data_IF_107623489715
#
_entry.id   IF_107623489715
#
_cell.length_a   1.000
_cell.length_b   1.000
_cell.length_c   1.000
_cell.angle_alpha   90.00
_cell.angle_beta   90.00
_cell.angle_gamma   90.00
#
_symmetry.space_group_name_H-M   'P 1'
#
loop_
_entity.id
_entity.type
_entity.pdbx_description
1 polymer ?
#
# COMPACT_ATOMS: atom_id res chain seq x y z
N UNK A 1 25.60 11.64 44.53
CA UNK A 1 26.82 11.62 43.44
C UNK A 1 25.73 11.37 42.35
N UNK A 2 25.66 12.02 41.25
CA UNK A 2 24.97 11.59 39.73
C UNK A 2 25.36 10.61 38.78
N UNK A 3 24.05 9.90 38.03
CA UNK A 3 24.47 9.79 36.65
C UNK A 3 25.24 8.71 36.01
N UNK A 4 24.96 7.78 35.38
CA UNK A 4 25.10 7.45 34.56
C UNK A 4 24.47 6.78 33.55
N UNK A 5 23.13 7.46 32.35
CA UNK A 5 22.12 6.65 32.30
C UNK A 5 22.68 6.11 30.89
N UNK A 6 22.13 5.29 30.48
CA UNK A 6 21.87 4.06 29.59
C UNK A 6 20.74 4.81 28.53
N UNK A 7 21.30 5.56 27.75
CA UNK A 7 20.53 5.53 26.55
C UNK A 7 19.94 4.65 25.65
N UNK A 8 18.78 4.45 26.27
CA UNK A 8 18.05 3.22 25.51
C UNK A 8 17.91 2.96 23.45
N UNK A 9 18.16 2.20 22.90
CA UNK A 9 18.31 2.28 21.32
C UNK A 9 16.61 2.65 21.18
N UNK A 10 16.27 3.03 20.84
CA UNK A 10 15.00 3.71 20.84
C UNK A 10 14.87 4.73 19.05
N UNK A 11 15.83 4.75 19.10
CA UNK A 11 16.60 5.59 17.31
C UNK A 11 16.92 4.48 16.19
N UNK A 12 17.24 3.64 16.74
CA UNK A 12 17.19 2.39 15.23
C UNK A 12 16.20 1.33 14.98
N UNK A 13 15.22 1.24 16.10
CA UNK A 13 14.08 0.37 15.69
C UNK A 13 13.56 0.85 13.80
N UNK A 14 13.08 0.41 12.88
CA UNK A 14 13.03 0.94 11.69
C UNK A 14 11.13 1.16 11.93
N UNK A 15 10.66 0.64 12.87
CA UNK A 15 9.31 0.56 12.91
C UNK A 15 8.69 1.38 13.86
N UNK A 16 9.74 2.57 14.48
CA UNK A 16 9.34 3.81 15.46
C UNK A 16 9.05 4.82 14.48
N UNK A 17 8.45 5.88 14.04
CA UNK A 17 8.12 6.75 12.97
C UNK A 17 7.98 8.44 13.79
N UNK A 18 8.57 8.83 14.21
CA UNK A 18 8.72 10.23 14.51
C UNK A 18 7.98 11.40 13.41
N UNK A 19 7.97 12.72 13.40
CA UNK A 19 8.24 13.74 12.47
C UNK A 19 6.78 14.27 12.84
N UNK A 20 6.38 15.85 11.87
CA UNK A 20 5.11 16.29 12.21
C UNK A 20 3.88 15.27 11.93
N UNK A 21 2.55 15.40 11.97
CA UNK A 21 1.64 14.30 11.93
C UNK A 21 0.48 15.20 10.95
N UNK A 22 0.63 16.42 10.85
CA UNK A 22 -0.26 17.08 10.65
C UNK A 22 0.29 17.42 9.17
N UNK A 23 0.07 17.36 8.37
CA UNK A 23 0.38 17.41 7.18
C UNK A 23 -0.39 17.67 5.92
N UNK A 24 -0.55 18.49 4.45
CA UNK A 24 -1.60 19.11 3.71
C UNK A 24 -2.18 17.85 2.97
N UNK A 25 -1.21 16.96 2.27
CA UNK A 25 -1.74 15.95 1.91
C UNK A 25 -2.69 14.72 2.37
N UNK A 26 -2.76 15.08 3.84
CA UNK A 26 -3.38 14.43 4.71
C UNK A 26 -4.86 14.79 5.48
N UNK A 27 -5.10 15.53 4.98
CA UNK A 27 -6.50 16.74 5.56
C UNK A 27 -7.38 15.64 5.05
N UNK A 28 -8.57 15.83 6.01
CA UNK A 28 -9.19 14.83 6.01
C UNK A 28 -10.55 16.25 4.84
N UNK A 29 -10.94 15.20 4.13
CA UNK A 29 -11.54 15.10 2.78
C UNK A 29 -11.05 15.47 1.34
N UNK A 30 -9.63 15.58 1.81
CA UNK A 30 -8.69 15.46 0.38
C UNK A 30 -9.27 13.94 -0.69
N UNK A 31 -9.32 14.08 -1.80
CA UNK A 31 -8.87 13.25 -2.49
C UNK A 31 -8.10 12.87 -3.14
N UNK A 32 -7.99 11.02 -3.12
CA UNK A 32 -6.89 11.00 -4.26
C UNK A 32 -7.37 9.77 -5.10
N UNK A 33 -6.70 9.97 -6.52
CA UNK A 33 -6.74 8.91 -7.81
C UNK A 33 -6.38 7.94 -7.31
N UNK A 34 -6.58 6.73 -8.39
CA UNK A 34 -5.94 5.35 -8.52
C UNK A 34 -5.94 5.33 -9.87
N UNK A 35 -4.96 4.48 -10.50
CA UNK A 35 -5.05 3.90 -11.94
C UNK A 35 -4.52 2.90 -11.61
N UNK A 36 -4.93 1.53 -12.31
CA UNK A 36 -4.25 0.38 -12.75
C UNK A 36 -3.43 0.40 -13.83
N UNK A 37 -2.75 -0.85 -14.05
CA UNK A 37 -2.17 -1.61 -15.48
C UNK A 37 -1.26 -2.40 -15.45
N UNK A 38 -1.47 -3.22 -16.45
CA UNK A 38 -0.22 -4.33 -16.85
C UNK A 38 0.05 -4.87 -17.65
N UNK A 39 1.08 -4.43 -18.22
CA UNK A 39 1.42 -4.70 -19.98
C UNK A 39 0.38 -3.82 -20.43
N UNK A 40 0.08 -4.18 -21.40
CA UNK A 40 -1.11 -3.61 -22.57
C UNK A 40 -2.54 -3.46 -21.31
N UNK A 41 -2.54 -3.95 -20.50
CA UNK A 41 -3.57 -3.51 -19.78
C UNK A 41 -3.94 -2.42 -18.80
N UNK A 42 -4.98 -1.31 -19.04
CA UNK A 42 -4.86 -0.31 -18.30
C UNK A 42 -6.04 -0.57 -17.50
N UNK A 43 -6.65 0.31 -16.16
CA UNK A 43 -8.06 -0.09 -16.17
C UNK A 43 -8.64 0.65 -16.17
N UNK A 44 -8.22 1.81 -17.27
CA UNK A 44 -9.51 2.67 -17.65
C UNK A 44 -10.39 3.72 -16.87
N UNK A 45 -11.69 4.00 -17.80
CA UNK A 45 -12.94 4.46 -17.19
C UNK A 45 -13.82 3.33 -16.16
N UNK A 46 -13.52 2.19 -16.33
CA UNK A 46 -13.76 0.90 -15.60
C UNK A 46 -13.82 0.34 -13.96
N UNK A 47 -12.64 1.60 -13.48
CA UNK A 47 -12.29 1.77 -12.04
C UNK A 47 -13.19 3.06 -11.78
N UNK A 48 -14.08 3.21 -10.90
CA UNK A 48 -14.71 4.64 -10.37
C UNK A 48 -14.06 4.78 -8.75
N UNK A 49 -13.23 5.50 -8.85
CA UNK A 49 -12.85 5.52 -7.24
C UNK A 49 -13.38 6.46 -6.60
N UNK A 50 -13.33 6.54 -5.44
CA UNK A 50 -13.37 7.71 -4.28
C UNK A 50 -12.50 7.39 -3.46
N UNK A 51 -11.29 7.06 -3.64
CA UNK A 51 -10.78 7.40 -2.39
C UNK A 51 -9.95 8.55 -1.84
N UNK A 52 -10.73 8.71 -0.71
CA UNK A 52 -10.41 10.23 0.14
C UNK A 52 -10.03 9.83 1.61
N UNK A 53 -9.50 11.25 2.20
CA UNK A 53 -9.16 11.00 4.06
C UNK A 53 -10.35 11.07 4.35
N UNK A 54 -10.25 10.28 5.18
CA UNK A 54 -12.21 10.09 5.72
C UNK A 54 -11.80 10.49 7.31
N UNK A 55 -10.33 10.22 7.77
CA UNK A 55 -10.25 10.93 9.36
C UNK A 55 -8.49 11.23 9.59
N UNK A 56 -7.93 11.86 10.03
CA UNK A 56 -6.71 11.84 10.96
C UNK A 56 -6.87 12.25 12.70
N UNK A 57 -5.65 11.45 13.00
CA UNK A 57 -5.34 11.79 13.78
C UNK A 57 -3.99 11.15 14.79
N UNK A 58 -3.31 12.24 15.32
CA UNK A 58 -1.73 11.39 15.59
C UNK A 58 -0.99 11.49 14.67
N UNK A 59 -1.16 11.72 13.17
CA UNK A 59 -0.65 11.05 12.07
C UNK A 59 -1.31 9.92 12.01
N UNK A 60 -2.46 9.19 12.29
CA UNK A 60 -3.32 8.25 11.71
C UNK A 60 -4.08 8.34 11.04
N UNK A 61 -3.80 7.89 9.48
CA UNK A 61 -5.06 8.21 8.72
C UNK A 61 -5.53 7.32 8.34
N UNK A 62 -6.95 7.60 8.39
CA UNK A 62 -8.00 6.61 8.06
C UNK A 62 -8.21 7.08 6.33
N UNK A 63 -8.02 6.30 5.30
CA UNK A 63 -8.96 6.60 3.85
C UNK A 63 -9.85 5.53 3.84
N UNK A 64 -11.07 6.10 3.48
CA UNK A 64 -12.03 5.41 2.72
C UNK A 64 -11.68 4.73 1.55
N UNK A 65 -11.86 3.85 0.99
CA UNK A 65 -11.26 3.53 -0.21
C UNK A 65 -13.05 2.67 -0.95
N UNK A 66 -13.56 3.69 -1.43
CA UNK A 66 -14.63 3.02 -2.30
C UNK A 66 -14.57 2.74 -4.20
N UNK A 67 -14.29 1.42 -4.53
CA UNK A 67 -13.87 1.46 -6.02
C UNK A 67 -14.89 0.29 -6.71
N UNK A 68 -14.92 1.23 -7.49
CA UNK A 68 -16.24 0.23 -8.77
C UNK A 68 -15.86 -0.25 -9.53
N UNK A 69 -16.27 -1.74 -9.82
CA UNK A 69 -15.77 -2.45 -10.97
C UNK A 69 -16.89 -3.07 -11.86
N UNK A 70 -16.65 -3.52 -13.17
CA UNK A 70 -17.29 -4.75 -13.84
C UNK A 70 -17.00 -6.11 -14.04
N UNK A 71 -17.69 -7.11 -14.40
CA UNK A 71 -17.25 -8.94 -14.56
C UNK A 71 -16.13 -8.52 -15.64
N UNK A 72 -16.00 -7.38 -16.62
CA UNK A 72 -14.84 -7.32 -17.49
C UNK A 72 -13.67 -7.42 -16.32
N UNK A 73 -13.47 -6.05 -15.81
CA UNK A 73 -12.48 -6.09 -14.75
C UNK A 73 -11.91 -7.20 -14.15
N UNK A 74 -13.11 -8.23 -13.02
CA UNK A 74 -12.86 -9.38 -12.62
C UNK A 74 -11.84 -10.30 -13.90
N UNK A 75 -12.92 -10.96 -14.96
CA UNK A 75 -11.97 -11.57 -15.69
C UNK A 75 -10.53 -11.10 -16.29
N UNK A 76 -10.18 -9.70 -16.35
CA UNK A 76 -8.52 -8.92 -16.26
C UNK A 76 -8.35 -9.62 -15.19
N UNK A 77 -8.79 -9.56 -13.88
CA UNK A 77 -7.73 -9.67 -12.64
C UNK A 77 -7.44 -10.99 -12.48
N UNK A 78 -8.79 -11.57 -13.01
CA UNK A 78 -8.15 -13.47 -12.55
C UNK A 78 -7.53 -13.92 -13.35
N UNK A 79 -7.87 -12.98 -14.92
CA UNK A 79 -6.34 -13.77 -15.71
C UNK A 79 -4.43 -13.02 -15.35
N UNK A 80 -4.67 -12.34 -14.52
CA UNK A 80 -3.43 -11.63 -14.08
C UNK A 80 -2.95 -12.42 -12.80
N UNK A 81 -3.83 -12.48 -12.43
CA UNK A 81 -3.74 -13.26 -10.70
C UNK A 81 -3.40 -14.38 -11.34
N UNK A 82 -3.23 -15.18 -12.39
CA UNK A 82 -3.73 -16.82 -13.06
C UNK A 82 -4.04 -17.44 -12.32
N UNK A 83 -5.47 -17.04 -12.12
CA UNK A 83 -6.48 -17.36 -11.06
C UNK A 83 -7.31 -18.10 -12.01
N UNK A 84 -7.56 -17.66 -13.47
CA UNK A 84 -8.79 -17.88 -14.18
C UNK A 84 -8.82 -19.48 -14.31
N UNK A 85 -8.10 -20.57 -13.95
CA UNK A 85 -7.95 -21.91 -14.03
C UNK A 85 -8.76 -22.66 -13.10
N UNK A 86 -8.85 -22.21 -11.89
CA UNK A 86 -9.35 -21.97 -10.41
C UNK A 86 -10.75 -22.72 -10.45
N UNK A 87 -10.74 -23.72 -9.79
CA UNK A 87 -12.57 -24.01 -9.13
C UNK A 87 -13.25 -22.92 -8.61
N UNK A 88 -14.45 -22.54 -9.04
CA UNK A 88 -15.25 -21.04 -8.05
C UNK A 88 -15.03 -21.23 -6.74
N UNK A 89 -14.87 -22.74 -5.98
CA UNK A 89 -14.69 -22.96 -4.96
C UNK A 89 -13.69 -22.04 -4.12
N UNK A 90 -12.52 -22.63 -5.08
CA UNK A 90 -11.09 -22.11 -4.63
C UNK A 90 -11.02 -20.66 -4.59
N UNK A 91 -11.62 -20.26 -5.90
CA UNK A 91 -11.42 -18.51 -5.99
C UNK A 91 -12.06 -18.11 -5.00
N UNK A 92 -13.57 -18.22 -4.51
CA UNK A 92 -14.01 -18.03 -3.43
C UNK A 92 -13.27 -17.88 -2.45
N UNK A 93 -12.69 -19.09 -1.75
CA UNK A 93 -11.34 -18.96 -1.08
C UNK A 93 -10.46 -18.25 -0.42
N UNK A 94 -10.08 -18.07 -1.93
CA UNK A 94 -9.10 -16.82 -2.16
C UNK A 94 -9.48 -15.40 -2.01
N UNK A 95 -10.48 -15.22 -2.67
CA UNK A 95 -11.46 -14.06 -2.42
C UNK A 95 -11.03 -13.67 -0.77
N UNK A 96 -11.89 -14.63 -0.31
CA UNK A 96 -12.13 -14.44 1.37
C UNK A 96 -11.59 -14.12 1.79
N UNK A 97 -10.15 -14.73 1.75
CA UNK A 97 -9.04 -14.72 2.53
C UNK A 97 -8.13 -13.36 2.33
N UNK A 98 -8.01 -12.54 1.12
CA UNK A 98 -7.72 -11.07 0.99
C UNK A 98 -8.65 -10.48 1.62
N UNK A 99 -10.09 -10.50 1.29
CA UNK A 99 -11.11 -9.85 1.98
C UNK A 99 -11.03 -9.57 3.45
N UNK A 100 -10.75 -10.25 4.43
CA UNK A 100 -10.63 -10.53 5.70
C UNK A 100 -9.50 -10.05 6.10
N UNK A 101 -8.40 -9.87 5.74
CA UNK A 101 -6.64 -9.42 5.24
C UNK A 101 -6.69 -8.03 5.66
N UNK A 102 -7.46 -7.60 4.71
CA UNK A 102 -7.26 -6.33 4.22
C UNK A 102 -8.74 -5.54 4.68
N UNK A 103 -9.13 -5.98 5.69
CA UNK A 103 -10.71 -5.71 5.99
C UNK A 103 -11.75 -5.30 5.21
N UNK A 104 -11.78 -5.44 3.90
CA UNK A 104 -12.01 -5.19 2.76
C UNK A 104 -13.54 -5.90 2.94
N UNK A 105 -14.69 -5.34 1.90
CA UNK A 105 -15.85 -5.74 1.97
C UNK A 105 -16.19 -5.89 0.64
N UNK A 106 -16.90 -6.52 -0.02
CA UNK A 106 -17.11 -6.93 -1.32
C UNK A 106 -18.72 -6.86 -1.49
N UNK A 107 -19.75 -5.98 -2.46
CA UNK A 107 -20.86 -6.15 -2.52
C UNK A 107 -20.93 -6.48 -4.06
N UNK A 108 -21.16 -7.89 -4.54
CA UNK A 108 -21.45 -8.65 -6.17
C UNK A 108 -23.07 -8.84 -6.41
N UNK A 109 -23.92 -8.08 -6.00
CA UNK A 109 -25.10 -7.92 -6.08
C UNK A 109 -25.82 -7.41 -7.75
N UNK A 110 -25.39 -6.28 -7.83
CA UNK A 110 -24.92 -5.70 -8.97
C UNK A 110 -23.74 -6.64 -10.14
N UNK A 111 -24.05 -7.45 -10.83
CA UNK A 111 -22.73 -7.72 -11.65
C UNK A 111 -21.96 -7.01 -12.84
N UNK A 112 -22.84 -6.06 -12.97
CA UNK A 112 -22.35 -4.91 -14.10
C UNK A 112 -22.11 -3.51 -12.98
N UNK A 113 -21.93 -3.26 -12.00
CA UNK A 113 -21.19 -2.53 -10.57
C UNK A 113 -21.35 -3.01 -9.65
N UNK A 114 -20.17 -3.74 -9.72
CA UNK A 114 -19.68 -4.48 -8.15
C UNK A 114 -18.93 -3.50 -7.58
N UNK A 115 -18.77 -3.71 -5.88
CA UNK A 115 -17.96 -2.18 -4.92
C UNK A 115 -17.22 -3.48 -4.32
N UNK A 116 -16.17 -2.79 -3.86
CA UNK A 116 -14.91 -3.07 -2.76
C UNK A 116 -14.69 -2.20 -1.84
N UNK A 117 -15.25 -2.23 -0.22
CA UNK A 117 -15.30 -0.87 0.45
C UNK A 117 -14.10 -1.52 0.62
N UNK A 118 -12.75 -0.49 1.22
CA UNK A 118 -12.00 -0.67 3.14
C UNK A 118 -11.96 0.72 3.82
N UNK A 119 -11.20 0.62 4.64
CA UNK A 119 -10.74 1.75 5.64
C UNK A 119 -9.19 1.52 5.83
N UNK A 120 -8.03 1.84 5.23
CA UNK A 120 -6.88 1.24 5.42
C UNK A 120 -6.31 2.30 6.09
N UNK A 121 -5.86 1.72 7.54
CA UNK A 121 -5.07 3.00 8.17
C UNK A 121 -3.53 2.79 7.85
N UNK A 122 -3.25 4.33 7.97
CA UNK A 122 -1.57 4.61 7.82
C UNK A 122 -1.09 5.33 8.79
N UNK A 123 0.38 5.42 9.27
CA UNK A 123 0.50 6.31 9.90
C UNK A 123 1.68 7.48 8.85
N UNK A 124 1.14 8.40 8.75
CA UNK A 124 1.81 9.12 7.63
C UNK A 124 2.80 10.71 8.17
N UNK A 125 3.94 10.78 8.30
CA UNK A 125 4.37 11.66 9.18
C UNK A 125 5.36 12.16 7.78
N UNK A 126 5.78 13.66 8.36
CA UNK A 126 7.30 14.23 7.77
C UNK A 126 8.31 13.55 7.41
N UNK A 127 8.68 12.20 8.21
CA UNK A 127 9.92 11.39 7.96
C UNK A 127 9.50 10.16 7.43
N UNK A 128 8.40 9.86 7.22
CA UNK A 128 8.02 8.65 6.30
C UNK A 128 6.15 8.50 6.64
N UNK A 129 6.31 6.72 6.17
CA UNK A 129 4.99 5.97 6.18
C UNK A 129 5.20 4.63 6.57
N UNK A 130 4.06 4.58 7.52
CA UNK A 130 3.72 3.12 8.47
C UNK A 130 2.57 2.59 7.82
N UNK A 131 2.40 1.58 7.48
CA UNK A 131 0.99 0.45 7.47
C UNK A 131 0.51 -0.25 8.34
N UNK A 132 -0.92 -0.38 8.69
CA UNK A 132 -1.40 -1.27 9.78
C UNK A 132 -1.86 -2.11 9.28
N UNK A 133 -2.30 -2.55 7.48
CA UNK A 133 -2.34 -3.39 6.39
C UNK A 133 -1.68 -4.89 7.15
N UNK A 134 -0.92 -4.93 7.19
CA UNK A 134 0.21 -6.20 7.50
C UNK A 134 -0.19 -6.74 9.13
N UNK A 135 -0.33 -6.27 9.79
CA UNK A 135 -0.98 -6.57 11.24
C UNK A 135 -1.96 -6.56 11.56
N UNK A 136 -3.45 -6.49 10.14
CA UNK A 136 -4.43 -7.00 9.99
C UNK A 136 -5.49 -5.71 11.22
N UNK A 137 -4.96 -4.41 10.80
CA UNK A 137 -5.16 -3.05 11.17
C UNK A 137 -5.27 -3.10 12.97
N UNK A 138 -3.73 -3.69 13.14
CA UNK A 138 -3.52 -3.62 14.77
C UNK A 138 -2.43 -2.44 15.08
N UNK A 139 -3.56 -1.11 15.70
CA UNK A 139 -3.09 0.05 15.50
C UNK A 139 -1.67 0.07 16.46
N UNK A 140 -1.17 -0.63 17.42
CA UNK A 140 -0.21 -1.53 17.94
C UNK A 140 1.20 -1.69 17.36
N UNK A 141 0.69 -2.34 16.47
CA UNK A 141 1.78 -2.66 15.78
C UNK A 141 2.11 -1.99 13.85
N UNK A 142 2.51 -1.42 13.59
CA UNK A 142 2.58 -0.58 12.43
C UNK A 142 3.79 -1.40 11.74
N UNK A 143 3.94 -0.92 10.71
CA UNK A 143 4.84 -1.82 9.90
C UNK A 143 5.11 -0.90 8.85
N UNK A 144 6.83 -0.30 8.92
CA UNK A 144 7.19 0.94 8.29
C UNK A 144 7.37 0.62 6.96
N UNK A 145 6.37 1.34 5.71
CA UNK A 145 6.91 1.38 4.35
C UNK A 145 8.50 2.06 4.07
N UNK A 146 8.36 3.29 4.13
CA UNK A 146 9.47 4.26 4.30
C UNK A 146 10.06 4.71 5.78
N UNK A 147 11.00 4.77 5.66
CA UNK A 147 11.30 6.14 6.76
C UNK A 147 12.43 7.30 5.48
N UNK A 148 12.64 8.31 5.27
CA UNK A 148 12.76 9.06 4.44
C UNK A 148 14.36 9.31 4.72
N UNK A 149 14.99 9.06 6.03
CA UNK A 149 16.18 8.71 6.54
C UNK A 149 16.82 7.40 5.94
N UNK A 150 16.44 6.71 5.73
CA UNK A 150 17.13 5.48 4.78
C UNK A 150 17.39 5.36 4.05
N UNK A 151 18.69 4.36 3.40
CA UNK A 151 19.29 4.12 2.46
C UNK A 151 19.38 2.63 2.00
N UNK A 152 19.40 2.66 0.64
CA UNK A 152 19.55 1.48 -0.17
C UNK A 152 20.37 0.93 0.54
N UNK A 153 19.65 -0.63 0.71
CA UNK A 153 20.01 -1.84 1.66
C UNK A 153 19.41 -1.92 2.62
N UNK A 154 19.05 -0.89 3.21
CA UNK A 154 18.18 -0.68 4.39
C UNK A 154 17.02 -1.96 4.37
N UNK A 155 17.37 -3.14 5.46
CA UNK A 155 15.73 -4.05 5.33
C UNK A 155 15.46 -4.50 7.14
N UNK A 156 14.26 -4.88 7.02
CA UNK A 156 13.36 -4.83 8.57
C UNK A 156 12.26 -6.13 8.07
N UNK A 157 11.80 -6.56 8.93
CA UNK A 157 11.00 -7.98 9.07
C UNK A 157 9.77 -7.25 9.87
N UNK A 158 8.93 -8.35 9.82
CA UNK A 158 7.54 -7.78 10.24
C UNK A 158 6.45 -9.61 10.15
N UNK A 159 6.48 -10.07 11.87
CA UNK A 159 5.96 -11.54 11.53
C UNK A 159 4.21 -10.91 11.69
N UNK A 160 3.29 -11.48 11.03
CA UNK A 160 2.06 -11.37 11.02
C UNK A 160 1.15 -12.53 12.14
N UNK A 161 0.10 -11.98 12.54
CA UNK A 161 -0.61 -13.61 13.29
C UNK A 161 -0.76 -14.70 12.50
N UNK A 162 -0.91 -15.07 11.08
CA UNK A 162 -0.89 -16.26 10.72
C UNK A 162 0.51 -16.64 10.56
N UNK A 163 1.69 -16.00 11.36
CA UNK A 163 2.85 -16.40 11.34
C UNK A 163 4.28 -16.21 10.30
N UNK A 164 3.40 -15.56 9.04
CA UNK A 164 4.33 -15.50 7.67
C UNK A 164 5.29 -14.23 7.92
N UNK A 165 6.22 -14.31 7.73
CA UNK A 165 7.11 -13.22 7.86
C UNK A 165 7.02 -12.06 6.55
N UNK A 166 7.06 -10.92 6.76
CA UNK A 166 7.05 -9.85 5.96
C UNK A 166 8.55 -9.40 5.94
N UNK A 167 8.82 -9.62 4.69
CA UNK A 167 10.15 -8.53 4.86
C UNK A 167 10.37 -7.22 3.72
N UNK A 168 10.68 -5.70 4.16
CA UNK A 168 11.05 -4.81 3.69
C UNK A 168 12.29 -4.21 3.60
N UNK A 169 12.81 -4.03 2.45
CA UNK A 169 14.42 -3.63 1.71
C UNK A 169 14.00 -2.50 1.26
N UNK A 170 14.86 -1.22 1.57
CA UNK A 170 14.94 -0.26 0.08
C UNK A 170 15.89 -0.75 -0.52
N UNK A 171 15.56 -0.66 -2.04
CA UNK A 171 16.15 -0.98 -3.08
C UNK A 171 16.28 -0.07 -3.65
N UNK A 172 15.64 1.61 -3.78
CA UNK A 172 15.94 3.01 -4.44
C UNK A 172 15.63 3.70 -3.60
N UNK A 173 16.38 5.28 -4.12
CA UNK A 173 16.35 6.45 -3.54
C UNK A 173 16.53 7.09 -4.66
N UNK A 174 16.09 7.63 -4.90
CA UNK A 174 16.19 8.94 -6.58
C UNK A 174 17.47 10.10 -5.92
N UNK A 175 18.04 9.82 -7.12
CA UNK A 175 18.58 11.87 -6.82
C UNK A 175 18.84 12.53 -7.61
N UNK A 176 17.84 12.61 -8.39
CA UNK A 176 16.79 12.88 -9.23
C UNK A 176 15.72 13.03 -9.74
N UNK A 177 14.54 13.70 -10.15
CA UNK A 177 13.38 13.21 -10.61
C UNK A 177 13.15 12.39 -11.51
N UNK A 178 12.76 10.90 -11.61
CA UNK A 178 13.23 9.63 -12.12
C UNK A 178 12.05 8.44 -12.19
N UNK A 179 10.50 9.22 -11.73
CA UNK A 179 9.75 8.54 -11.45
C UNK A 179 8.36 9.42 -11.95
N UNK A 180 7.66 8.88 -12.99
CA UNK A 180 6.58 9.67 -14.08
C UNK A 180 5.45 9.49 -13.03
N UNK A 181 4.62 10.40 -12.46
CA UNK A 181 2.77 10.36 -12.24
C UNK A 181 2.32 11.69 -13.21
N UNK A 182 1.77 11.11 -14.52
CA UNK A 182 1.32 11.86 -15.18
C UNK A 182 2.25 12.73 -16.27
N UNK A 183 2.27 13.55 -16.17
CA UNK A 183 3.08 15.16 -16.72
C UNK A 183 4.08 15.12 -15.95
N UNK A 184 4.27 14.58 -14.39
CA UNK A 184 5.43 15.30 -13.24
C UNK A 184 6.06 13.59 -13.43
N UNK A 185 7.68 14.27 -13.18
CA UNK A 185 8.63 13.58 -12.68
C UNK A 185 9.31 13.94 -11.65
N UNK A 186 9.00 12.91 -10.52
CA UNK A 186 9.59 12.51 -9.11
C UNK A 186 10.73 11.93 -8.58
N UNK A 187 11.55 12.41 -7.54
CA UNK A 187 11.83 11.77 -6.42
C UNK A 187 11.48 11.04 -5.54
N UNK A 188 11.52 9.36 -5.84
CA UNK A 188 11.57 8.54 -5.07
C UNK A 188 12.29 7.69 -4.49
N UNK A 189 11.39 6.65 -3.46
CA UNK A 189 12.29 5.82 -2.80
C UNK A 189 11.60 4.81 -3.36
N UNK A 190 11.80 3.50 -3.27
CA UNK A 190 11.06 2.40 -3.60
C UNK A 190 11.70 1.27 -2.44
N UNK A 191 10.47 0.86 -1.69
CA UNK A 191 10.51 -0.22 -0.79
C UNK A 191 10.17 -1.60 -1.35
N UNK A 192 11.12 -2.30 -1.77
CA UNK A 192 10.60 -3.73 -1.93
C UNK A 192 9.82 -4.64 -0.54
N UNK A 193 9.15 -5.47 -0.56
CA UNK A 193 7.91 -6.07 0.12
C UNK A 193 8.34 -7.44 -0.23
N UNK A 194 8.99 -8.23 0.45
CA UNK A 194 8.58 -9.83 0.19
C UNK A 194 7.79 -10.59 1.38
N UNK A 195 6.61 -11.32 0.69
CA UNK A 195 6.33 -12.72 1.44
C UNK A 195 6.14 -13.73 1.55
N UNK A 196 5.88 -14.77 1.81
CA UNK A 196 4.81 -16.16 1.01
C UNK A 196 3.82 -15.92 1.26
N UNK A 197 3.47 -15.60 -0.51
CA UNK A 197 2.41 -15.73 -0.90
C UNK A 197 1.90 -16.13 -1.84
N UNK A 198 0.76 -16.88 -2.16
CA UNK A 198 0.84 -17.37 -3.51
C UNK A 198 0.30 -16.62 -4.62
N UNK A 199 -0.49 -15.60 -4.41
CA UNK A 199 -0.64 -14.87 -5.56
C UNK A 199 -0.20 -13.16 -5.97
N UNK A 200 1.20 -12.97 -4.57
CA UNK A 200 1.31 -12.04 -4.78
C UNK A 200 2.42 -12.11 -3.38
N UNK A 201 3.63 -12.64 -4.44
CA UNK A 201 4.91 -12.99 -2.93
C UNK A 201 5.81 -11.48 -2.98
N UNK A 202 5.87 -10.43 -3.98
CA UNK A 202 6.21 -9.50 -3.93
C UNK A 202 5.30 -8.14 -4.63
N UNK A 203 5.73 -6.61 -3.64
CA UNK A 203 5.25 -5.57 -3.85
C UNK A 203 6.06 -4.58 -3.61
N UNK A 204 6.40 -3.23 -4.74
CA UNK A 204 7.36 -2.27 -4.34
C UNK A 204 5.88 -1.37 -4.07
N UNK A 205 6.63 -0.83 -2.84
CA UNK A 205 5.80 0.49 -2.50
C UNK A 205 6.94 1.89 -3.20
N UNK A 206 6.09 2.49 -3.90
CA UNK A 206 6.85 3.94 -4.85
C UNK A 206 6.30 4.91 -3.68
N UNK A 207 7.27 5.78 -3.14
CA UNK A 207 6.74 6.82 -1.95
C UNK A 207 7.41 8.15 -2.51
N UNK A 208 7.03 9.43 -1.94
CA UNK A 208 7.85 10.59 -2.19
C UNK A 208 7.45 11.41 -0.81
N UNK A 209 8.83 12.26 -0.93
CA UNK A 209 8.66 13.06 0.55
C UNK A 209 7.87 14.28 0.69
N UNK A 210 6.72 15.07 -0.32
CA UNK A 210 6.41 15.36 -0.20
C UNK A 210 4.89 15.32 -0.60
N UNK A 211 4.57 14.42 -1.51
CA UNK A 211 3.67 13.34 -1.87
C UNK A 211 2.60 12.30 -1.40
N UNK A 212 3.68 11.84 -0.39
CA UNK A 212 3.38 10.68 0.01
C UNK A 212 3.55 9.34 -0.71
N UNK A 213 2.44 8.24 -0.86
CA UNK A 213 2.47 7.21 -1.63
C UNK A 213 1.91 7.84 -2.94
N UNK A 214 2.66 7.85 -3.82
CA UNK A 214 2.68 7.79 -5.30
C UNK A 214 2.64 6.37 -6.56
N UNK A 215 2.58 5.56 -5.95
CA UNK A 215 2.67 3.97 -6.89
C UNK A 215 2.83 2.55 -6.11
N UNK A 216 2.32 1.43 -6.08
CA UNK A 216 2.65 0.18 -6.15
C UNK A 216 2.22 -0.93 -6.86
N UNK A 217 3.59 -1.06 -6.94
CA UNK A 217 3.99 -2.36 -8.03
C UNK A 217 3.68 -3.70 -7.11
N UNK A 218 2.65 -4.35 -7.91
CA UNK A 218 2.55 -5.65 -7.25
C UNK A 218 2.79 -6.75 -8.21
N UNK A 219 3.72 -8.12 -7.94
CA UNK A 219 4.44 -8.99 -9.05
C UNK A 219 3.47 -10.07 -8.45
N UNK A 220 2.81 -10.87 -9.44
CA UNK A 220 2.57 -12.11 -9.34
C UNK A 220 3.38 -13.38 -8.89
N UNK A 221 2.96 -14.63 -8.50
CA UNK A 221 3.68 -15.72 -8.38
C UNK A 221 4.48 -15.63 -9.97
N UNK A 222 3.94 -15.80 -11.18
CA UNK A 222 4.71 -15.60 -12.21
C UNK A 222 5.33 -14.39 -12.80
N UNK A 223 5.64 -13.45 -11.75
CA UNK A 223 6.49 -12.12 -12.04
C UNK A 223 5.73 -11.02 -12.61
N UNK A 224 4.81 -11.20 -13.05
CA UNK A 224 4.24 -10.22 -13.92
C UNK A 224 4.01 -9.40 -12.87
N UNK A 225 3.77 -7.69 -13.78
CA UNK A 225 3.86 -6.75 -12.72
C UNK A 225 2.65 -6.31 -12.95
N UNK A 226 1.81 -5.58 -11.77
CA UNK A 226 0.79 -4.67 -11.81
C UNK A 226 0.68 -3.58 -10.98
N UNK A 227 0.53 -2.15 -12.05
CA UNK A 227 1.26 -1.10 -11.58
C UNK A 227 0.22 0.10 -11.11
N UNK A 228 -0.09 0.16 -9.51
CA UNK A 228 -0.91 1.35 -9.24
C UNK A 228 -0.16 2.39 -9.19
N UNK A 229 -0.73 3.60 -10.17
CA UNK A 229 -0.34 4.64 -10.18
C UNK A 229 -1.22 4.97 -9.00
N UNK A 230 -0.65 6.06 -7.84
CA UNK A 230 -1.80 6.90 -7.09
C UNK A 230 -1.25 8.04 -7.11
N UNK A 231 -2.56 9.25 -7.22
CA UNK A 231 -2.81 10.00 -7.73
C UNK A 231 -2.96 11.22 -6.69
N UNK A 232 -1.79 11.84 -6.04
CA UNK A 232 -2.09 13.07 -4.68
C UNK A 232 -2.80 13.67 -5.21
N UNK A 233 -3.26 14.57 -3.95
CA UNK A 233 -4.30 15.33 -4.52
C UNK A 233 -3.33 16.81 -4.98
N UNK A 234 -2.49 17.10 -4.74
CA UNK A 234 -1.73 18.16 -4.92
C UNK A 234 -0.82 18.21 -6.32
N UNK A 235 -0.54 17.52 -6.89
CA UNK A 235 0.23 17.27 -8.16
C UNK A 235 0.18 17.88 -9.50
#
# INVERSE_FOLDING_TARGET
MMACGTTDPADNDPNVLAGETELEITEPGQRWGGSGSSGSWYSGESLRDSVYVKSRSGGIVTFDFNLTFDTTFTKSLDTMLGTSFLPDATKKSILTTYLERYGATLDTTDKSRMTIHAEPRFKVTSEGIQDFLTSGDNLSRPFTIVKYSMKVGDSWTFTRDDGVVVTRKVIHHSSVEDYDVGFWSLKVFKTEQTQQDPLVPRIIWVTNHKFGLVGVHFFTADNREIRVTVWPPTL
#
